data_IF_725684808208
#
_entry.id   IF_725684808208
#
_cell.length_a   1.000
_cell.length_b   1.000
_cell.length_c   1.000
_cell.angle_alpha   90.00
_cell.angle_beta   90.00
_cell.angle_gamma   90.00
#
_symmetry.space_group_name_H-M   'P 1'
#
loop_
_entity.id
_entity.type
_entity.pdbx_description
1 polymer ?
#
# COMPACT_ATOMS: atom_id res chain seq x y z
N UNK A 1 25.97 -2.57 24.21
CA UNK A 1 25.58 -1.52 23.87
C UNK A 1 24.37 -1.31 22.83
N UNK A 2 25.73 -0.72 22.09
CA UNK A 2 24.73 -0.25 20.78
C UNK A 2 23.49 -0.44 20.14
N UNK A 3 22.98 -1.94 20.24
CA UNK A 3 21.84 -2.84 19.68
C UNK A 3 20.51 -2.33 21.04
N UNK A 4 21.79 -2.41 21.97
CA UNK A 4 20.16 -2.44 23.35
C UNK A 4 19.28 -1.41 23.22
N UNK A 5 20.21 -0.24 23.45
CA UNK A 5 19.60 1.10 23.05
C UNK A 5 18.18 1.05 22.57
N UNK A 6 18.19 0.79 20.76
CA UNK A 6 17.07 0.87 20.20
C UNK A 6 16.30 -0.25 20.28
N UNK A 7 16.60 -1.16 20.83
CA UNK A 7 15.30 -2.47 21.57
C UNK A 7 14.09 -1.75 22.27
N UNK A 8 15.21 -1.46 23.86
CA UNK A 8 14.71 -0.52 24.55
C UNK A 8 13.64 0.40 24.24
N UNK A 9 14.00 1.32 23.51
CA UNK A 9 13.17 2.25 22.95
C UNK A 9 11.91 1.65 22.51
N UNK A 10 12.01 0.73 21.48
CA UNK A 10 11.33 -0.12 20.75
C UNK A 10 10.01 -0.84 21.57
N UNK A 11 10.53 -1.37 22.82
CA UNK A 11 9.46 -1.92 23.89
C UNK A 11 8.50 -0.94 24.49
N UNK A 12 9.61 0.36 24.95
CA UNK A 12 9.13 1.59 25.59
C UNK A 12 7.73 1.90 24.76
N UNK A 13 8.17 2.10 23.89
CA UNK A 13 7.03 3.31 22.64
C UNK A 13 6.05 1.99 22.54
N UNK A 14 6.43 0.50 22.03
CA UNK A 14 4.96 -0.22 21.89
C UNK A 14 4.11 -0.47 22.68
N UNK A 15 4.77 -0.28 24.16
CA UNK A 15 4.12 -0.23 25.61
C UNK A 15 2.93 0.37 25.54
N UNK A 16 3.98 2.17 25.67
CA UNK A 16 3.16 3.19 25.54
C UNK A 16 2.02 3.14 24.30
N UNK A 17 2.16 2.98 23.29
CA UNK A 17 1.15 2.83 22.38
C UNK A 17 0.41 1.82 22.53
N UNK A 18 0.64 0.74 23.25
CA UNK A 18 -0.43 -0.84 23.83
C UNK A 18 -1.47 0.20 24.93
N UNK A 19 -1.22 1.11 25.57
CA UNK A 19 -1.95 1.70 26.98
C UNK A 19 -2.32 2.67 26.55
N UNK A 20 -2.04 3.10 25.18
CA UNK A 20 -2.49 4.52 24.81
C UNK A 20 -4.22 3.84 24.24
N UNK A 21 -4.03 2.68 23.21
CA UNK A 21 -4.90 2.32 22.84
C UNK A 21 -6.24 1.85 23.52
N UNK A 22 -5.90 1.05 24.97
CA UNK A 22 -6.83 0.55 25.65
C UNK A 22 -7.51 1.60 26.54
N UNK A 23 -6.80 2.61 26.97
CA UNK A 23 -7.05 3.25 27.93
C UNK A 23 -8.13 4.74 27.47
N UNK A 24 -9.17 4.99 27.31
CA UNK A 24 -9.91 5.70 27.05
C UNK A 24 -10.56 7.01 27.31
N UNK A 25 -8.97 7.78 28.67
CA UNK A 25 -9.00 8.66 29.31
C UNK A 25 -8.60 9.61 28.17
N UNK A 26 -9.06 10.71 28.25
CA UNK A 26 -8.74 11.65 27.89
C UNK A 26 -7.26 12.26 27.90
N UNK A 27 -6.69 12.14 29.06
CA UNK A 27 -5.62 13.04 29.24
C UNK A 27 -4.76 11.95 29.05
N UNK A 28 -4.76 10.67 28.79
CA UNK A 28 -3.67 9.76 27.65
C UNK A 28 -3.64 9.72 26.20
N UNK A 29 -5.18 9.81 25.68
CA UNK A 29 -5.66 9.97 24.54
C UNK A 29 -5.11 11.43 23.69
N UNK A 30 -5.13 12.73 24.42
CA UNK A 30 -4.36 14.08 24.18
C UNK A 30 -2.56 13.81 24.66
N UNK A 31 -1.99 13.29 25.21
CA UNK A 31 -0.63 12.81 25.31
C UNK A 31 -0.40 11.90 23.96
N UNK A 32 -0.62 10.83 23.82
CA UNK A 32 -0.27 10.02 22.53
C UNK A 32 -1.00 10.48 21.47
N UNK A 33 -2.04 11.51 21.01
CA UNK A 33 -2.30 12.44 19.97
C UNK A 33 -0.81 12.99 19.96
N UNK A 34 -0.65 13.97 20.87
CA UNK A 34 0.48 14.74 20.72
C UNK A 34 2.11 14.07 20.52
N UNK A 35 2.31 13.26 21.42
CA UNK A 35 3.20 12.52 21.13
C UNK A 35 3.53 11.92 19.74
N UNK A 36 2.23 11.20 19.29
CA UNK A 36 2.24 10.62 17.81
C UNK A 36 2.68 11.36 16.76
N UNK A 37 2.01 12.97 16.62
CA UNK A 37 2.15 13.68 15.75
C UNK A 37 3.19 14.50 15.51
N UNK A 38 3.57 14.75 16.99
CA UNK A 38 4.93 15.17 16.67
C UNK A 38 6.30 14.37 16.02
N UNK A 39 6.11 13.36 16.87
CA UNK A 39 7.20 12.10 16.81
C UNK A 39 7.20 11.94 14.99
N UNK A 40 5.87 11.44 14.49
CA UNK A 40 5.78 11.21 12.92
C UNK A 40 5.81 11.96 12.26
N UNK A 41 5.63 13.44 12.47
CA UNK A 41 6.07 14.55 11.20
C UNK A 41 8.05 14.48 11.52
N UNK A 42 8.65 14.19 12.96
CA UNK A 42 9.90 14.55 12.69
C UNK A 42 10.50 12.92 11.88
N UNK A 43 9.94 11.97 12.20
CA UNK A 43 10.33 10.89 11.68
C UNK A 43 10.20 10.59 10.29
N UNK A 44 9.15 11.03 9.46
CA UNK A 44 8.24 11.41 8.44
C UNK A 44 9.58 12.11 7.45
N UNK A 45 10.57 13.66 8.39
CA UNK A 45 10.96 14.37 7.62
C UNK A 45 12.30 13.91 7.53
N UNK A 46 12.87 13.27 8.76
CA UNK A 46 14.13 12.44 8.46
C UNK A 46 14.39 11.48 7.71
N UNK A 47 13.14 10.64 7.43
CA UNK A 47 12.74 9.09 6.84
C UNK A 47 12.85 9.67 5.06
N UNK A 48 12.11 10.96 4.88
CA UNK A 48 12.11 11.54 3.74
C UNK A 48 13.45 11.61 2.72
N UNK A 49 14.67 12.54 3.97
CA UNK A 49 15.62 12.46 3.79
C UNK A 49 16.73 11.11 2.88
N UNK A 50 16.51 10.12 4.04
CA UNK A 50 17.31 8.79 4.32
C UNK A 50 16.68 8.05 2.78
N UNK A 51 15.20 8.19 2.35
CA UNK A 51 14.51 7.79 1.46
C UNK A 51 14.84 8.28 0.11
N UNK A 52 14.83 9.64 0.07
CA UNK A 52 15.62 9.91 -1.16
C UNK A 52 17.27 10.03 -1.58
N UNK A 53 18.05 9.72 0.03
CA UNK A 53 19.58 9.59 0.03
C UNK A 53 19.36 8.20 -0.71
N UNK A 54 19.21 7.17 -0.07
CA UNK A 54 19.15 5.68 -0.27
C UNK A 54 19.25 5.85 -1.67
N UNK A 55 17.80 6.85 -2.41
CA UNK A 55 17.74 5.84 -3.84
C UNK A 55 18.79 6.37 -4.64
N UNK A 56 19.08 8.27 -4.57
CA UNK A 56 20.39 8.41 -5.42
C UNK A 56 21.85 7.39 -4.73
N UNK A 57 21.89 7.48 -3.97
CA UNK A 57 23.28 6.49 -3.46
C UNK A 57 23.19 5.63 -4.08
N UNK A 58 21.99 4.76 -4.35
CA UNK A 58 21.79 3.02 -4.83
C UNK A 58 22.08 3.18 -6.60
N UNK A 59 21.44 4.39 -6.77
CA UNK A 59 21.51 4.23 -8.54
C UNK A 59 22.90 4.88 -9.04
N UNK A 60 23.42 5.80 -8.00
CA UNK A 60 25.02 6.83 -8.91
C UNK A 60 25.77 5.43 -7.93
N UNK A 61 25.92 4.65 -7.55
CA UNK A 61 26.78 3.62 -7.11
C UNK A 61 26.46 2.59 -8.44
N UNK A 62 25.27 2.37 -8.95
CA UNK A 62 25.22 1.55 -10.13
C UNK A 62 25.56 1.61 -11.11
N UNK A 63 25.50 3.29 -11.60
CA UNK A 63 26.05 3.83 -12.87
C UNK A 63 27.57 3.89 -12.80
N UNK A 64 28.30 3.94 -11.52
CA UNK A 64 29.64 4.59 -11.46
C UNK A 64 30.46 2.69 -11.65
N UNK A 65 29.51 1.70 -11.25
CA UNK A 65 29.84 0.32 -11.51
C UNK A 65 29.51 -0.50 -12.53
N UNK A 66 28.58 -0.05 -13.81
CA UNK A 66 28.42 -0.25 -14.38
C UNK A 66 27.36 -1.46 -14.38
N UNK A 67 26.62 -1.64 -13.38
CA UNK A 67 25.78 -2.80 -13.21
C UNK A 67 24.94 -3.31 -14.68
N UNK A 68 24.16 -4.34 -14.21
CA UNK A 68 23.55 -4.64 -15.43
C UNK A 68 21.79 -3.53 -15.22
N UNK A 69 21.59 -3.25 -16.53
CA UNK A 69 20.45 -2.31 -16.45
C UNK A 69 21.25 -0.90 -15.76
N UNK A 70 22.37 -0.58 -15.77
CA UNK A 70 22.45 0.79 -15.31
C UNK A 70 22.16 2.29 -15.63
N UNK A 71 22.04 2.13 -17.46
CA UNK A 71 21.65 2.56 -17.94
C UNK A 71 20.10 3.96 -17.76
N UNK A 72 19.29 2.73 -17.22
CA UNK A 72 17.43 3.43 -16.79
C UNK A 72 17.66 4.21 -15.44
N UNK A 73 18.99 4.18 -14.78
CA UNK A 73 19.40 4.64 -13.89
C UNK A 73 19.54 6.32 -13.62
N UNK A 74 19.89 6.84 -14.69
CA UNK A 74 19.53 7.90 -15.45
C UNK A 74 18.60 8.40 -15.44
N UNK A 75 17.57 7.97 -16.27
CA UNK A 75 16.08 8.35 -16.13
C UNK A 75 15.22 7.98 -14.56
N UNK A 76 15.90 7.21 -14.08
CA UNK A 76 15.29 7.18 -12.68
C UNK A 76 15.76 8.96 -11.84
N UNK A 77 16.98 8.98 -11.95
CA UNK A 77 17.53 9.87 -11.33
C UNK A 77 17.32 11.73 -11.75
N UNK A 78 16.95 11.75 -13.18
CA UNK A 78 16.78 12.80 -13.98
C UNK A 78 15.11 12.96 -13.65
N UNK A 79 14.11 11.80 -13.44
CA UNK A 79 12.63 11.95 -12.82
C UNK A 79 12.76 12.25 -11.50
N UNK A 80 13.60 12.22 -10.43
CA UNK A 80 13.40 12.10 -9.02
C UNK A 80 13.58 14.00 -9.25
N UNK A 81 14.70 14.21 -10.04
CA UNK A 81 14.88 15.87 -9.58
C UNK A 81 14.05 16.76 -10.13
N UNK A 82 13.45 16.04 -11.41
CA UNK A 82 12.17 16.84 -12.28
C UNK A 82 11.14 17.04 -11.85
N UNK A 83 10.85 15.63 -10.95
CA UNK A 83 9.37 15.92 -10.08
C UNK A 83 9.51 16.56 -9.31
N UNK A 84 10.32 16.43 -8.42
CA UNK A 84 10.82 17.71 -7.02
C UNK A 84 11.24 18.51 -7.47
N UNK A 85 11.52 19.12 -8.56
CA UNK A 85 11.51 20.62 -8.87
C UNK A 85 10.31 20.95 -9.12
N UNK A 86 10.15 20.11 -9.85
CA UNK A 86 7.68 20.48 -10.17
C UNK A 86 7.01 20.71 -8.98
N UNK A 87 7.28 19.84 -7.74
CA UNK A 87 6.53 19.33 -6.91
C UNK A 87 6.68 21.09 -6.41
N UNK A 88 8.47 21.27 -5.60
CA UNK A 88 8.71 22.36 -4.69
C UNK A 88 8.19 23.85 -5.61
N UNK A 89 8.14 23.76 -6.82
CA UNK A 89 7.58 24.89 -7.30
C UNK A 89 6.62 25.36 -7.64
N UNK A 90 6.46 24.29 -8.48
CA UNK A 90 4.84 24.24 -9.51
C UNK A 90 3.43 23.70 -8.39
N UNK A 91 3.94 23.60 -6.99
CA UNK A 91 2.86 22.95 -6.47
C UNK A 91 1.64 22.26 -6.47
N UNK A 92 0.51 21.94 -6.06
CA UNK A 92 -0.16 20.57 -6.25
C UNK A 92 -1.20 20.84 -7.66
N UNK A 93 -1.71 22.00 -7.59
CA UNK A 93 -3.21 22.30 -8.55
C UNK A 93 -2.43 23.69 -9.24
N UNK A 94 -1.27 24.00 -9.30
CA UNK A 94 -0.94 24.67 -10.22
C UNK A 94 -0.49 26.56 -9.68
N UNK A 95 -1.04 26.13 -7.86
CA UNK A 95 -0.82 27.39 -7.15
C UNK A 95 0.63 27.36 -6.97
N UNK A 96 1.57 26.93 -7.22
CA UNK A 96 3.09 26.70 -6.59
C UNK A 96 3.79 27.99 -6.58
N UNK A 97 4.80 27.64 -6.01
CA UNK A 97 5.53 29.54 -5.53
C UNK A 97 5.66 30.03 -7.20
N UNK A 98 6.01 29.16 -7.94
CA UNK A 98 6.15 29.45 -9.70
C UNK A 98 5.34 29.23 -10.15
N UNK A 99 4.62 30.16 -11.26
CA UNK A 99 3.59 29.65 -11.88
C UNK A 99 4.39 29.01 -13.38
N UNK A 100 4.03 27.62 -13.54
CA UNK A 100 4.53 26.76 -14.45
C UNK A 100 3.77 26.35 -15.31
N UNK A 101 3.23 26.80 -16.05
CA UNK A 101 2.55 26.49 -17.44
C UNK A 101 3.09 26.94 -18.63
N UNK A 102 2.82 26.39 -19.41
CA UNK A 102 2.89 26.37 -21.18
C UNK A 102 1.80 26.23 -21.87
N UNK A 103 1.27 27.33 -22.19
CA UNK A 103 -0.27 27.31 -23.14
C UNK A 103 -1.10 26.59 -22.12
N UNK A 104 -1.94 26.05 -22.23
CA UNK A 104 -2.84 25.35 -21.73
C UNK A 104 -2.40 24.27 -20.71
N UNK A 105 -1.52 23.83 -20.58
CA UNK A 105 -0.22 22.97 -19.84
C UNK A 105 -0.15 23.08 -18.46
N UNK A 106 -0.25 22.59 -17.38
CA UNK A 106 0.47 23.09 -16.26
C UNK A 106 1.39 22.14 -15.32
N UNK A 107 2.13 22.62 -15.42
CA UNK A 107 3.66 21.27 -14.40
C UNK A 107 3.48 21.52 -13.06
N UNK A 108 2.46 21.12 -12.52
CA UNK A 108 1.99 20.63 -11.02
C UNK A 108 2.60 19.41 -10.97
N UNK A 109 1.89 19.05 -9.50
CA UNK A 109 1.92 17.28 -9.38
C UNK A 109 0.47 16.68 -9.72
N UNK A 110 -0.48 17.61 -9.66
CA UNK A 110 -1.74 16.81 -9.88
C UNK A 110 -1.36 16.31 -11.31
N UNK A 111 -0.62 17.00 -12.74
CA UNK A 111 -1.07 16.55 -13.69
C UNK A 111 0.20 15.35 -14.11
N UNK A 112 1.00 15.30 -13.03
CA UNK A 112 2.22 14.22 -13.09
C UNK A 112 1.19 12.93 -12.45
N UNK A 113 0.34 13.16 -11.36
CA UNK A 113 -0.37 12.39 -10.55
C UNK A 113 -1.25 11.75 -11.82
N UNK A 114 -2.17 12.54 -12.20
CA UNK A 114 -3.15 12.13 -13.21
C UNK A 114 -2.43 11.51 -14.42
N UNK A 115 -2.04 12.13 -15.13
CA UNK A 115 -0.74 11.42 -16.25
C UNK A 115 0.04 10.21 -15.98
N UNK A 116 0.59 10.03 -15.15
CA UNK A 116 1.51 9.19 -14.73
C UNK A 116 1.30 7.95 -13.81
N UNK A 117 1.06 8.58 -12.45
CA UNK A 117 0.85 7.56 -11.22
C UNK A 117 -0.66 6.68 -11.53
N UNK A 118 -1.39 7.84 -11.90
CA UNK A 118 -2.64 7.00 -12.52
C UNK A 118 -2.93 6.02 -13.50
N UNK A 119 -2.36 6.29 -14.60
CA UNK A 119 -2.25 5.17 -15.22
C UNK A 119 -1.11 4.03 -14.90
N UNK A 120 0.07 4.13 -14.60
CA UNK A 120 0.47 3.73 -14.14
C UNK A 120 0.08 2.62 -12.74
N UNK A 121 -0.79 2.89 -11.81
CA UNK A 121 -1.26 1.84 -10.96
C UNK A 121 -2.56 1.24 -12.14
N UNK A 122 -3.39 1.61 -12.97
CA UNK A 122 -4.04 1.01 -13.71
C UNK A 122 -3.16 0.07 -14.62
N UNK A 123 -1.95 0.15 -15.15
CA UNK A 123 -1.31 -0.92 -15.71
C UNK A 123 -1.61 -2.15 -14.59
N UNK A 124 -1.30 -1.62 -13.44
CA UNK A 124 -0.48 -2.98 -12.16
C UNK A 124 -1.77 -3.63 -12.17
N UNK A 125 -3.34 -2.96 -11.93
CA UNK A 125 -4.31 -3.65 -11.63
C UNK A 125 -4.77 -4.48 -13.06
N UNK A 126 -4.53 -3.74 -14.03
CA UNK A 126 -5.18 -4.39 -15.59
C UNK A 126 -4.32 -6.06 -15.58
N UNK A 127 -2.83 -6.01 -15.01
CA UNK A 127 -2.24 -7.36 -15.19
C UNK A 127 -2.31 -8.11 -14.22
N UNK A 128 -2.96 -7.63 -12.82
CA UNK A 128 -3.14 -8.17 -11.59
C UNK A 128 -4.73 -9.07 -11.63
N UNK A 129 -5.54 -8.48 -12.32
CA UNK A 129 -6.63 -8.77 -12.82
C UNK A 129 -6.73 -9.89 -13.78
N UNK A 130 -5.93 -9.66 -15.38
CA UNK A 130 -5.50 -10.88 -16.06
C UNK A 130 -4.74 -11.98 -15.22
N UNK A 131 -3.82 -12.25 -14.77
CA UNK A 131 -2.84 -12.59 -14.21
C UNK A 131 -4.22 -13.47 -13.21
N UNK A 132 -5.11 -13.19 -12.28
CA UNK A 132 -6.41 -13.65 -11.36
C UNK A 132 -6.69 -14.24 -12.55
N UNK A 133 -7.17 -13.77 -13.99
CA UNK A 133 -8.53 -14.46 -14.32
C UNK A 133 -7.49 -15.47 -15.43
N UNK A 134 -6.98 -15.38 -15.76
CA UNK A 134 -5.82 -16.69 -16.02
C UNK A 134 -5.14 -17.75 -15.13
N UNK A 135 -5.06 -17.61 -14.18
CA UNK A 135 -4.91 -18.35 -12.84
C UNK A 135 -5.93 -18.91 -12.20
N UNK A 136 -6.99 -17.96 -12.12
CA UNK A 136 -8.56 -18.75 -12.10
C UNK A 136 -9.31 -19.83 -13.32
N UNK A 137 -9.10 -19.21 -14.51
CA UNK A 137 -9.15 -20.27 -15.55
C UNK A 137 -8.79 -21.45 -15.63
N UNK A 138 -7.56 -21.66 -15.48
CA UNK A 138 -6.53 -22.50 -15.08
C UNK A 138 -6.91 -23.67 -14.07
N UNK A 139 -7.18 -22.84 -13.11
CA UNK A 139 -7.82 -23.57 -11.79
C UNK A 139 -9.27 -24.06 -11.77
N UNK A 140 -9.81 -23.10 -12.32
CA UNK A 140 -11.66 -23.47 -12.36
C UNK A 140 -11.47 -24.79 -14.48
N UNK A 141 -10.86 -25.21 -14.13
CA UNK A 141 -11.03 -26.63 -14.85
C UNK A 141 -11.76 -27.09 -14.10
N UNK A 142 -12.76 -27.85 -14.14
CA UNK A 142 -13.98 -28.19 -13.49
C UNK A 142 -13.30 -29.31 -13.03
N UNK A 143 -12.54 -29.78 -11.96
CA UNK A 143 -12.02 -31.30 -12.18
C UNK A 143 -12.04 -31.50 -10.48
N UNK A 144 -12.62 -30.84 -9.77
CA UNK A 144 -13.21 -31.24 -7.99
C UNK A 144 -14.75 -30.83 -8.38
N UNK A 145 -15.33 -31.05 -7.00
CA UNK A 145 -16.49 -30.38 -6.55
C UNK A 145 -16.71 -28.88 -6.00
N UNK A 146 -15.37 -28.60 -5.24
CA UNK A 146 -15.45 -27.07 -5.19
C UNK A 146 -14.79 -26.32 -6.07
N UNK A 147 -14.11 -26.44 -7.02
CA UNK A 147 -13.71 -25.85 -7.99
C UNK A 147 -15.49 -25.25 -9.02
N UNK A 148 -16.45 -26.60 -8.97
CA UNK A 148 -17.68 -26.10 -9.61
C UNK A 148 -18.34 -25.25 -8.93
N UNK A 149 -18.47 -25.41 -7.54
CA UNK A 149 -19.25 -24.49 -6.95
C UNK A 149 -18.53 -23.04 -6.49
N UNK A 150 -17.54 -22.99 -6.63
CA UNK A 150 -16.76 -21.38 -6.83
C UNK A 150 -17.27 -21.16 -7.91
N UNK A 151 -17.00 -21.44 -9.36
CA UNK A 151 -17.30 -21.40 -10.60
C UNK A 151 -18.45 -20.81 -10.68
N UNK A 152 -19.91 -21.67 -10.36
CA UNK A 152 -21.28 -21.72 -10.45
C UNK A 152 -21.66 -19.85 -9.56
N UNK A 153 -20.81 -20.14 -8.32
CA UNK A 153 -21.27 -19.05 -7.08
C UNK A 153 -20.34 -17.78 -8.11
N UNK A 154 -18.98 -17.80 -8.77
CA UNK A 154 -18.81 -16.59 -9.39
C UNK A 154 -19.57 -16.06 -10.61
N UNK A 155 -20.25 -17.23 -11.44
CA UNK A 155 -21.17 -16.85 -12.05
C UNK A 155 -22.51 -16.11 -11.87
N UNK A 156 -22.84 -16.68 -10.75
CA UNK A 156 -24.01 -15.76 -10.43
C UNK A 156 -23.99 -14.66 -10.25
N UNK A 157 -23.04 -14.37 -9.41
CA UNK A 157 -22.67 -13.06 -8.60
C UNK A 157 -22.39 -11.89 -10.06
N UNK A 158 -21.42 -12.68 -11.28
CA UNK A 158 -21.13 -11.76 -12.39
C UNK A 158 -22.76 -11.22 -13.33
N UNK A 159 -23.55 -12.34 -13.49
CA UNK A 159 -24.65 -12.17 -13.89
C UNK A 159 -25.91 -11.32 -13.72
N UNK A 160 -25.48 -11.20 -12.26
CA UNK A 160 -26.19 -10.50 -11.16
C UNK A 160 -25.85 -9.10 -11.06
N UNK A 161 -24.23 -8.94 -11.68
CA UNK A 161 -23.63 -7.47 -11.61
C UNK A 161 -24.10 -6.61 -12.92
N UNK A 162 -24.85 -7.45 -13.88
CA UNK A 162 -25.38 -6.73 -15.48
C UNK A 162 -26.52 -6.09 -15.14
N UNK A 163 -26.55 -4.89 -14.87
CA UNK A 163 -28.12 -4.23 -14.87
C UNK A 163 -29.08 -4.52 -15.65
N UNK A 164 -29.30 -5.11 -17.47
CA UNK A 164 -29.98 -5.58 -18.20
C UNK A 164 -30.69 -7.20 -17.54
N UNK A 165 -29.41 -7.91 -17.06
CA UNK A 165 -30.00 -9.00 -16.66
C UNK A 165 -30.90 -8.94 -15.40
N UNK A 166 -30.16 -8.11 -14.03
CA UNK A 166 -30.88 -7.94 -12.88
C UNK A 166 -32.42 -7.36 -13.16
N UNK A 167 -32.54 -6.81 -14.67
CA UNK A 167 -34.48 -6.50 -14.27
C UNK A 167 -34.97 -7.59 -14.68
N UNK A 168 -34.06 -8.40 -15.76
CA UNK A 168 -35.07 -9.13 -16.29
C UNK A 168 -35.66 -10.50 -15.90
N UNK A 169 -34.52 -10.46 -14.32
CA UNK A 169 -34.57 -11.80 -13.43
C UNK A 169 -34.54 -11.12 -11.85
N UNK A 170 -35.01 -10.51 -11.41
CA UNK A 170 -35.54 -9.90 -10.21
C UNK A 170 -34.84 -10.69 -8.60
N UNK A 171 -35.13 -11.77 -8.77
CA UNK A 171 -34.11 -12.47 -8.12
C UNK A 171 -32.90 -12.70 -7.83
N UNK A 172 -32.46 -12.53 -8.97
CA UNK A 172 -30.71 -13.20 -9.44
C UNK A 172 -30.03 -12.19 -8.14
N UNK A 173 -30.11 -10.88 -8.13
CA UNK A 173 -29.85 -10.17 -7.31
C UNK A 173 -29.36 -10.52 -5.92
N UNK A 174 -30.66 -10.60 -5.51
CA UNK A 174 -30.53 -11.38 -3.93
C UNK A 174 -29.93 -12.62 -3.42
N UNK A 175 -29.55 -13.67 -4.56
CA UNK A 175 -29.10 -14.60 -4.09
C UNK A 175 -27.94 -14.62 -4.40
N UNK A 176 -27.24 -13.30 -5.35
CA UNK A 176 -25.53 -12.91 -5.22
C UNK A 176 -25.35 -12.18 -4.02
N UNK A 177 -26.31 -11.29 -3.35
CA UNK A 177 -25.85 -10.50 -1.77
C UNK A 177 -26.01 -11.63 -0.96
N UNK A 178 -26.50 -12.72 -0.73
CA UNK A 178 -26.52 -13.79 -0.09
C UNK A 178 -25.32 -14.17 0.02
N UNK A 179 -24.93 -14.69 -1.57
CA UNK A 179 -23.26 -14.75 -1.64
C UNK A 179 -22.28 -14.50 -1.10
N UNK A 180 -22.40 -13.19 -0.96
CA UNK A 180 -21.45 -12.32 -0.92
C UNK A 180 -21.32 -11.71 0.30
N UNK A 181 -22.73 -12.31 1.15
CA UNK A 181 -23.19 -11.68 2.58
C UNK A 181 -22.59 -13.03 3.98
N UNK A 182 -22.97 -14.27 3.55
CA UNK A 182 -22.65 -15.28 4.05
C UNK A 182 -21.74 -15.97 4.42
N UNK A 183 -20.80 -16.70 2.99
CA UNK A 183 -19.86 -17.37 2.80
C UNK A 183 -18.55 -17.11 2.60
N UNK A 184 -18.71 -15.78 1.39
CA UNK A 184 -18.11 -14.63 1.19
C UNK A 184 -17.33 -13.85 2.16
N UNK A 185 -17.69 -13.39 3.65
CA UNK A 185 -17.77 -12.73 4.23
C UNK A 185 -17.39 -13.76 5.02
N UNK A 186 -17.80 -14.81 5.77
CA UNK A 186 -17.41 -15.77 6.64
C UNK A 186 -15.95 -15.90 5.97
N UNK A 187 -15.61 -15.94 4.63
CA UNK A 187 -14.28 -16.90 4.01
C UNK A 187 -13.15 -15.37 4.79
N UNK A 188 -13.77 -13.91 4.36
CA UNK A 188 -13.07 -12.87 4.57
C UNK A 188 -12.52 -12.90 6.17
N UNK A 189 -13.67 -12.56 6.89
CA UNK A 189 -13.09 -12.76 8.39
C UNK A 189 -12.38 -14.05 8.79
N UNK A 190 -12.56 -14.98 8.57
CA UNK A 190 -11.36 -16.13 8.71
C UNK A 190 -9.81 -15.58 8.19
N UNK A 191 -9.76 -14.95 6.69
CA UNK A 191 -8.65 -14.48 6.09
C UNK A 191 -8.01 -13.39 7.15
N UNK A 192 -9.18 -12.30 7.66
CA UNK A 192 -8.51 -11.32 8.30
C UNK A 192 -8.25 -11.72 9.55
N UNK A 193 -8.42 -12.69 10.72
CA UNK A 193 -8.09 -13.49 11.69
C UNK A 193 -7.12 -13.84 11.31
N UNK A 194 -6.45 -14.25 9.90
CA UNK A 194 -4.71 -15.39 10.32
C UNK A 194 -3.93 -14.08 9.89
N UNK A 195 -4.51 -12.73 8.91
CA UNK A 195 -3.61 -12.21 8.79
C UNK A 195 -3.49 -10.96 10.06
N UNK A 196 -4.46 -10.64 11.05
CA UNK A 196 -3.72 -10.11 11.91
C UNK A 196 -3.22 -10.75 12.94
N UNK A 197 -3.60 -11.83 13.47
CA UNK A 197 -2.54 -13.02 13.91
C UNK A 197 -1.08 -13.26 13.28
N UNK A 198 -0.82 -13.46 12.80
CA UNK A 198 0.42 -13.22 11.72
C UNK A 198 0.98 -11.45 11.85
N UNK A 199 0.26 -10.75 11.31
CA UNK A 199 0.71 -9.24 11.74
C UNK A 199 0.95 -8.87 13.92
N UNK A 200 0.24 -9.32 14.58
CA UNK A 200 0.72 -8.91 15.61
C UNK A 200 1.66 -10.26 16.22
N UNK A 201 1.86 -11.48 15.47
CA UNK A 201 3.04 -12.17 16.08
C UNK A 201 4.53 -11.63 15.60
N UNK A 202 4.39 -11.30 14.73
CA UNK A 202 5.25 -10.44 13.86
C UNK A 202 5.81 -9.20 14.45
N UNK A 203 4.83 -7.99 15.22
CA UNK A 203 4.94 -7.15 15.89
C UNK A 203 5.17 -7.79 17.48
N UNK A 204 5.01 -8.44 18.05
CA UNK A 204 5.59 -8.92 19.34
C UNK A 204 7.14 -9.64 18.71
N UNK A 205 7.25 -10.04 17.95
CA UNK A 205 9.13 -10.32 17.82
C UNK A 205 9.50 -9.16 17.60
N UNK A 206 8.75 -8.00 17.11
CA UNK A 206 9.75 -6.96 16.77
C UNK A 206 9.96 -6.25 18.41
N UNK A 207 8.70 -6.12 18.71
CA UNK A 207 8.59 -5.41 20.41
C UNK A 207 9.93 -6.31 21.38
N UNK A 208 10.03 -7.46 21.75
CA UNK A 208 10.45 -8.98 22.39
C UNK A 208 12.15 -8.72 21.65
N UNK A 209 12.49 -8.01 20.87
CA UNK A 209 14.16 -7.75 19.49
C UNK A 209 14.35 -9.01 19.52
N UNK A 210 13.00 -10.06 19.56
CA UNK A 210 13.65 -11.21 18.55
C UNK A 210 13.76 -11.25 17.42
N UNK A 211 13.17 -10.46 16.76
CA UNK A 211 13.03 -10.20 15.30
C UNK A 211 14.02 -8.58 14.71
N UNK A 212 15.09 -8.82 14.37
CA UNK A 212 16.09 -7.46 14.74
C UNK A 212 16.62 -7.07 12.91
N UNK A 213 16.00 -7.56 11.98
CA UNK A 213 16.44 -7.23 10.45
C UNK A 213 16.19 -5.36 10.60
N UNK A 214 15.18 -4.98 11.29
CA UNK A 214 15.23 -3.45 11.14
C UNK A 214 16.63 -2.46 11.70
N UNK A 215 17.60 -3.13 12.31
CA UNK A 215 18.49 -2.84 13.54
C UNK A 215 19.69 -2.47 11.95
N UNK A 216 19.83 -2.74 10.89
CA UNK A 216 20.94 -3.05 9.75
C UNK A 216 21.43 -4.46 10.29
N UNK A 217 21.01 -5.01 9.55
CA UNK A 217 21.36 -6.71 9.80
C UNK A 217 23.13 -7.34 9.49
N UNK A 218 23.59 -8.17 10.95
CA UNK A 218 23.81 -9.35 10.99
C UNK A 218 22.75 -10.44 10.88
#
# INVERSE_FOLDING_TARGET
>A
MKVRFPLILCLIMGIIGMVAYYVPHKAVQNFDNELRNTALRIIFAFSLVLGVGSIIRHHWEKIKRKREFWEYSYVTLISLFLTAFIGLFGGIDGRGLIKMEIGKFSFDIQTIYVNMAIPLGATMFSLLAYFMASAAYRAFRARNLEAILLLVAAFIVMLASVPPIARLIPKLPYISEWILDVPNTAAKRGMLFGITLGVLSTSLKILLGIERGWLGGK
#
